data_IF_980535442666
#
_entry.id   IF_980535442666
#
_cell.length_a   1.000
_cell.length_b   1.000
_cell.length_c   1.000
_cell.angle_alpha   90.00
_cell.angle_beta   90.00
_cell.angle_gamma   90.00
#
_symmetry.space_group_name_H-M   'P 1'
#
loop_
_entity.id
_entity.type
_entity.pdbx_description
1 polymer ?
#
# COMPACT_ATOMS: atom_id res chain seq x y z
N UNK A 1 -16.45 -4.43 -12.32
CA UNK A 1 -16.26 -5.53 -11.56
C UNK A 1 -14.66 -5.54 -10.91
N UNK A 2 -13.67 -5.08 -12.20
CA UNK A 2 -12.47 -5.07 -11.89
C UNK A 2 -12.36 -4.04 -10.52
N UNK A 3 -12.99 -2.63 -10.79
CA UNK A 3 -12.42 -1.89 -9.69
C UNK A 3 -12.69 -2.38 -8.54
N UNK A 4 -14.03 -2.93 -7.78
CA UNK A 4 -14.34 -3.43 -6.61
C UNK A 4 -13.67 -4.34 -6.28
N UNK A 5 -12.91 -5.48 -7.49
CA UNK A 5 -11.77 -6.55 -6.72
C UNK A 5 -10.56 -5.85 -6.16
N UNK A 6 -10.22 -4.21 -7.51
CA UNK A 6 -8.77 -4.05 -6.73
C UNK A 6 -9.19 -3.61 -5.28
N UNK A 7 -10.25 -2.51 -5.07
CA UNK A 7 -10.24 -2.44 -3.61
C UNK A 7 -9.90 -3.40 -2.80
N UNK A 8 -10.74 -4.24 -3.21
CA UNK A 8 -10.85 -5.26 -2.06
C UNK A 8 -9.40 -5.99 -1.83
N UNK A 9 -8.50 -5.94 -3.16
CA UNK A 9 -7.03 -6.81 -2.82
C UNK A 9 -6.16 -6.02 -2.22
N UNK A 10 -6.39 -4.44 -2.25
CA UNK A 10 -5.65 -3.24 -1.79
C UNK A 10 -5.81 -3.64 -0.28
N UNK A 11 -7.21 -3.51 -0.02
CA UNK A 11 -7.20 -3.78 1.72
C UNK A 11 -7.01 -5.00 2.09
N UNK A 12 -6.93 -6.09 1.24
CA UNK A 12 -6.44 -7.26 1.71
C UNK A 12 -4.88 -7.36 2.22
N UNK A 13 -4.03 -6.55 1.47
CA UNK A 13 -2.65 -5.97 1.40
C UNK A 13 -2.33 -5.48 2.74
N UNK A 14 -2.79 -4.41 2.86
CA UNK A 14 -3.18 -3.58 4.17
C UNK A 14 -3.14 -4.64 5.35
N UNK A 15 -4.37 -5.56 5.11
CA UNK A 15 -4.76 -6.13 6.64
C UNK A 15 -3.76 -7.24 6.69
N UNK A 16 -3.42 -8.05 5.48
CA UNK A 16 -2.24 -8.87 5.42
C UNK A 16 -0.57 -8.10 6.27
N UNK A 17 -0.35 -7.04 5.85
CA UNK A 17 0.88 -6.03 6.57
C UNK A 17 0.37 -5.83 7.90
N UNK A 18 -0.64 -5.12 8.72
CA UNK A 18 -1.14 -4.57 9.69
C UNK A 18 -1.26 -6.19 10.58
N UNK A 19 -2.14 -6.87 10.14
CA UNK A 19 -2.19 -7.70 11.22
C UNK A 19 -1.59 -8.96 11.64
N UNK A 20 -0.72 -9.50 10.37
CA UNK A 20 -0.02 -10.60 10.15
C UNK A 20 -1.44 -11.94 9.78
N UNK A 21 -1.97 -11.20 8.65
CA UNK A 21 -3.17 -12.33 8.55
C UNK A 21 -3.18 -13.15 7.44
N UNK A 22 -1.87 -12.37 6.21
CA UNK A 22 -1.42 -13.08 5.16
C UNK A 22 -0.14 -13.44 5.41
N UNK A 23 0.97 -14.61 5.10
CA UNK A 23 1.65 -14.80 4.90
C UNK A 23 2.35 -13.77 3.92
N UNK A 24 3.79 -13.99 3.82
CA UNK A 24 4.49 -13.20 2.73
C UNK A 24 4.80 -13.23 1.62
N UNK A 25 4.28 -14.82 1.06
CA UNK A 25 4.45 -15.27 -0.29
C UNK A 25 2.43 -14.85 -0.67
N UNK A 26 1.72 -14.94 0.29
CA UNK A 26 0.41 -14.43 -0.17
C UNK A 26 0.23 -12.87 -0.04
N UNK A 27 0.79 -12.15 0.48
CA UNK A 27 0.92 -10.55 0.26
C UNK A 27 1.76 -10.29 -0.91
N UNK A 28 2.63 -10.96 -0.90
CA UNK A 28 3.64 -11.00 -2.47
C UNK A 28 2.29 -11.42 -3.77
N UNK A 29 1.87 -12.30 -3.64
CA UNK A 29 0.86 -12.57 -5.14
C UNK A 29 -0.29 -11.46 -5.43
N UNK A 30 -0.48 -10.91 -4.01
CA UNK A 30 -1.67 -9.51 -4.12
C UNK A 30 -1.22 -8.69 -4.75
N UNK A 31 0.54 -8.06 -4.27
CA UNK A 31 1.17 -6.89 -4.88
C UNK A 31 1.41 -7.04 -6.46
N UNK A 32 1.74 -8.09 -6.57
CA UNK A 32 2.49 -8.65 -7.95
C UNK A 32 1.57 -8.72 -9.26
N UNK A 33 -0.02 -8.18 -9.05
CA UNK A 33 -0.95 -8.10 -9.76
C UNK A 33 -1.31 -6.35 -9.56
N UNK A 34 -1.06 -6.10 -8.78
CA UNK A 34 -1.30 -4.62 -8.67
C UNK A 34 -0.58 -3.34 -9.53
N UNK A 35 -1.24 -2.44 -9.61
CA UNK A 35 -0.76 -1.00 -10.05
C UNK A 35 0.62 -0.49 -9.54
N UNK A 36 1.64 -0.40 -9.98
CA UNK A 36 2.91 -0.02 -9.14
C UNK A 36 2.51 1.12 -8.24
N UNK A 37 1.52 2.14 -8.68
CA UNK A 37 0.98 3.28 -7.86
C UNK A 37 0.51 3.35 -7.02
N UNK A 38 -0.31 2.14 -7.22
CA UNK A 38 -1.02 1.62 -5.73
C UNK A 38 -0.34 1.25 -4.91
N UNK A 39 0.62 0.15 -5.56
CA UNK A 39 1.88 -0.14 -4.20
C UNK A 39 2.62 0.63 -3.54
N UNK A 40 2.98 1.72 -4.25
CA UNK A 40 4.06 2.61 -3.83
C UNK A 40 2.71 3.36 -2.52
N UNK A 41 1.53 3.86 -2.85
CA UNK A 41 0.62 4.54 -2.23
C UNK A 41 0.15 3.50 -1.03
N UNK A 42 -0.22 2.52 -1.02
CA UNK A 42 -0.25 1.42 -0.17
C UNK A 42 1.11 1.70 1.30
N UNK A 43 2.11 1.60 0.13
CA UNK A 43 3.12 1.41 1.21
C UNK A 43 3.55 2.86 2.03
N UNK A 44 3.89 3.78 1.22
CA UNK A 44 3.52 5.53 2.02
C UNK A 44 2.50 5.43 2.68
N UNK A 45 0.91 4.81 2.76
CA UNK A 45 0.06 5.57 3.64
C UNK A 45 0.36 4.53 4.98
N UNK A 46 1.29 3.35 4.82
CA UNK A 46 1.55 2.41 6.00
C UNK A 46 2.74 2.90 6.82
N UNK A 47 3.81 3.52 5.84
CA UNK A 47 4.92 4.35 6.51
C UNK A 47 4.11 5.94 7.39
N UNK A 48 3.31 6.50 6.86
CA UNK A 48 2.80 7.17 7.83
C UNK A 48 1.63 7.40 8.57
N UNK A 49 0.94 6.21 8.78
CA UNK A 49 0.23 5.49 9.39
C UNK A 49 0.97 5.07 11.31
N UNK A 50 2.12 4.50 11.05
CA UNK A 50 2.81 3.57 11.81
C UNK A 50 4.40 4.38 11.49
N UNK A 51 4.20 6.10 12.36
CA UNK A 51 5.50 6.39 12.44
C UNK A 51 6.35 5.49 13.81
N UNK A 52 7.89 5.72 13.60
CA UNK A 52 8.33 4.87 14.59
C UNK A 52 8.07 5.43 16.02
N UNK A 53 7.61 6.02 16.52
CA UNK A 53 6.26 6.31 18.02
C UNK A 53 5.42 5.73 18.01
N UNK A 54 4.54 5.10 16.88
CA UNK A 54 3.60 4.07 17.00
C UNK A 54 3.92 2.77 17.52
N UNK A 55 3.28 2.16 18.93
CA UNK A 55 3.40 0.83 18.93
C UNK A 55 3.50 -0.17 18.16
N UNK A 56 2.78 -0.38 17.36
CA UNK A 56 2.64 -1.42 16.39
C UNK A 56 3.21 -1.22 15.05
N UNK A 57 4.34 -0.18 14.91
CA UNK A 57 5.72 0.29 14.18
C UNK A 57 6.26 -0.83 13.62
N UNK A 58 7.03 -1.79 14.42
CA UNK A 58 7.74 -2.19 14.62
C UNK A 58 7.48 -3.69 13.58
N UNK A 59 6.28 -4.15 13.88
CA UNK A 59 5.34 -5.17 14.04
C UNK A 59 5.34 -4.81 11.88
N UNK A 60 4.41 -3.73 11.35
CA UNK A 60 3.58 -3.27 10.60
C UNK A 60 4.78 -3.06 9.45
N UNK A 61 5.97 -2.41 9.95
CA UNK A 61 7.18 -1.77 8.91
C UNK A 61 7.65 -2.98 8.72
N UNK A 62 8.41 -3.57 9.98
CA UNK A 62 9.32 -5.04 9.91
C UNK A 62 9.01 -5.87 8.59
N UNK A 63 7.78 -6.38 8.82
CA UNK A 63 6.56 -7.35 7.70
C UNK A 63 6.74 -6.83 6.53
N UNK A 64 6.23 -5.28 6.12
CA UNK A 64 7.07 -4.37 5.01
C UNK A 64 7.80 -4.75 4.55
N UNK A 65 8.88 -4.61 5.41
CA UNK A 65 10.58 -5.32 5.34
C UNK A 65 11.01 -6.00 4.91
N UNK A 66 10.18 -7.22 5.40
CA UNK A 66 10.35 -8.41 5.20
C UNK A 66 10.34 -9.24 3.67
N UNK A 67 8.67 -8.74 3.30
CA UNK A 67 8.05 -8.59 2.01
C UNK A 67 8.95 -8.02 0.92
N UNK A 68 9.86 -6.84 1.24
CA UNK A 68 10.52 -6.57 0.35
C UNK A 68 12.12 -6.65 0.01
N UNK A 69 12.28 -7.31 1.30
CA UNK A 69 13.80 -8.11 1.26
C UNK A 69 13.60 -9.49 0.98
N UNK A 70 12.50 -10.05 0.76
CA UNK A 70 12.01 -11.53 0.04
C UNK A 70 11.81 -11.12 -1.32
N UNK A 71 11.22 -10.14 -1.92
CA UNK A 71 10.73 -9.84 -2.99
C UNK A 71 11.14 -8.53 -3.59
N UNK A 72 12.54 -8.51 -4.06
CA UNK A 72 13.30 -7.38 -4.57
C UNK A 72 12.27 -6.73 -5.62
N UNK A 73 11.30 -7.41 -6.09
CA UNK A 73 10.52 -6.83 -7.58
C UNK A 73 9.51 -5.66 -6.60
N UNK A 74 9.14 -6.30 -5.55
CA UNK A 74 8.11 -5.16 -4.94
C UNK A 74 8.69 -3.98 -4.56
N UNK A 75 9.96 -3.89 -3.52
CA UNK A 75 10.68 -2.69 -3.53
C UNK A 75 10.61 -1.81 -4.92
N UNK A 76 11.32 -2.64 -5.94
CA UNK A 76 11.14 -1.89 -7.76
C UNK A 76 9.75 -1.58 -8.17
N UNK A 77 8.53 -2.05 -7.55
CA UNK A 77 7.42 -1.49 -8.39
C UNK A 77 6.77 -0.53 -7.37
N UNK A 78 6.97 -0.60 -6.01
CA UNK A 78 7.19 0.54 -5.52
C UNK A 78 7.66 2.02 -5.60
N UNK A 79 8.98 1.70 -5.85
CA UNK A 79 9.88 2.76 -6.66
C UNK A 79 9.37 3.43 -8.37
N UNK A 80 8.94 2.66 -9.01
CA UNK A 80 8.21 2.97 -10.10
C UNK A 80 6.95 3.79 -9.98
N UNK A 81 6.31 3.21 -9.16
CA UNK A 81 5.15 3.68 -8.84
C UNK A 81 4.79 5.22 -8.13
N UNK A 82 5.75 5.63 -7.39
CA UNK A 82 6.31 6.89 -6.75
C UNK A 82 6.31 7.90 -8.15
N UNK A 83 6.87 7.63 -9.26
CA UNK A 83 6.76 8.31 -10.50
C UNK A 83 5.34 8.76 -10.98
N UNK A 84 4.65 8.36 -10.49
CA UNK A 84 3.01 8.79 -11.38
C UNK A 84 2.64 9.79 -10.97
N UNK A 85 1.99 10.37 -11.92
CA UNK A 85 1.58 11.80 -11.83
C UNK A 85 0.16 11.85 -10.67
N UNK A 86 -0.65 10.80 -10.50
CA UNK A 86 -1.61 10.66 -9.50
C UNK A 86 -0.59 10.31 -7.90
N UNK A 87 0.12 10.07 -7.99
CA UNK A 87 1.12 10.35 -6.87
C UNK A 87 1.35 11.69 -6.48
N UNK A 88 2.11 12.50 -7.03
CA UNK A 88 1.81 13.58 -7.30
C UNK A 88 0.98 14.72 -7.05
N UNK A 89 -0.18 14.01 -7.67
CA UNK A 89 -1.73 15.11 -7.57
C UNK A 89 -2.18 14.95 -5.59
N UNK A 90 -2.18 13.63 -5.56
CA UNK A 90 -2.38 13.45 -3.99
C UNK A 90 -1.43 13.32 -3.29
N UNK A 91 0.00 14.20 -3.50
CA UNK A 91 0.68 14.59 -2.04
C UNK A 91 0.58 16.14 -1.81
N UNK A 92 0.60 16.74 -3.42
CA UNK A 92 -0.24 18.15 -3.46
C UNK A 92 -1.41 18.50 -2.67
N UNK A 93 -2.26 17.66 -2.85
CA UNK A 93 -3.69 18.00 -2.01
C UNK A 93 -3.97 17.19 -1.28
N UNK A 94 -3.26 16.17 -0.30
CA UNK A 94 -3.69 15.51 0.53
C UNK A 94 -2.68 14.90 1.29
N UNK A 95 -2.88 14.80 2.85
CA UNK A 95 -2.01 14.13 3.50
C UNK A 95 -2.37 12.06 3.80
N UNK A 96 -1.36 11.53 3.85
CA UNK A 96 -1.67 10.07 4.14
C UNK A 96 -2.66 10.02 5.54
N UNK A 97 -2.25 10.82 6.51
CA UNK A 97 -2.87 11.03 7.67
C UNK A 97 -3.83 11.15 8.08
N UNK A 98 -4.95 11.91 6.99
CA UNK A 98 -5.95 12.11 7.11
C UNK A 98 -7.25 11.15 6.62
N UNK A 99 -6.69 9.87 6.20
CA UNK A 99 -7.58 8.68 6.05
C UNK A 99 -7.38 7.69 6.48
N UNK A 100 -8.59 7.05 6.80
CA UNK A 100 -8.68 5.65 7.33
C UNK A 100 -7.94 4.74 5.90
N UNK A 101 -7.37 3.33 6.12
CA UNK A 101 -7.22 2.62 5.22
C UNK A 101 -8.45 2.27 4.27
N UNK A 102 -9.48 2.30 4.61
CA UNK A 102 -11.05 1.79 3.97
C UNK A 102 -11.10 3.63 2.41
N UNK A 103 -11.21 4.97 3.62
CA UNK A 103 -11.50 6.14 2.56
C UNK A 103 -9.65 6.36 1.75
N UNK A 104 -8.66 5.82 2.53
CA UNK A 104 -8.05 5.82 1.26
C UNK A 104 -7.70 5.12 0.20
N UNK A 105 -8.08 3.95 0.13
CA UNK A 105 -7.78 2.79 -0.54
C UNK A 105 -9.53 3.41 -1.65
N UNK A 106 -10.10 3.88 -1.06
CA UNK A 106 -11.37 4.28 -2.14
C UNK A 106 -10.90 5.07 -2.79
N UNK A 107 -10.45 6.35 -2.34
CA UNK A 107 -10.23 7.60 -2.57
C UNK A 107 -9.01 7.66 -4.26
N UNK A 108 -7.35 6.48 -3.77
CA UNK A 108 -6.76 6.05 -4.74
C UNK A 108 -6.91 5.36 -6.00
N UNK A 109 -8.10 4.27 -5.86
CA UNK A 109 -8.36 3.73 -6.60
C UNK A 109 -9.49 4.15 -8.00
N UNK A 110 -10.34 4.84 -7.00
CA UNK A 110 -10.61 5.53 -7.62
C UNK A 110 -10.39 6.74 -8.45
N UNK A 111 -9.07 7.32 -8.43
CA UNK A 111 -8.39 8.16 -8.94
C UNK A 111 -7.72 7.19 -10.30
N UNK A 112 -6.69 6.55 -9.62
CA UNK A 112 -6.71 5.38 -10.91
C UNK A 112 -7.48 5.16 -11.85
N UNK A 113 -8.58 4.74 -11.62
CA UNK A 113 -9.30 4.13 -13.03
C UNK A 113 -10.33 5.58 -13.21
N UNK A 114 -10.15 6.33 -13.20
CA UNK A 114 -11.45 7.67 -13.73
C UNK A 114 -12.29 7.80 -13.13
#
# INVERSE_FOLDING_TARGET
MAHEQEKRNARRILEGLEDARLSTPEVFHLVSDADPALVYFLFAWLRARYPSSHPASDGVLGRLGSLCTDHPQVARMALAGEADSIVAWFEESHSYRDYTSREFVELVIDKLEG
#
